data_IF_804523330599
#
_entry.id   IF_804523330599
#
_cell.length_a   1.000
_cell.length_b   1.000
_cell.length_c   1.000
_cell.angle_alpha   90.00
_cell.angle_beta   90.00
_cell.angle_gamma   90.00
#
_symmetry.space_group_name_H-M   'P 1'
#
loop_
_entity.id
_entity.type
_entity.pdbx_description
1 polymer ?
#
# COMPACT_ATOMS: atom_id res chain seq x y z
N UNK A 1 -11.20 6.88 -7.46
CA UNK A 1 -11.91 6.90 -6.48
C UNK A 1 -12.87 5.83 -6.17
N UNK A 2 -13.85 4.52 -5.87
CA UNK A 2 -14.80 4.21 -5.89
C UNK A 2 -15.41 4.37 -4.99
N UNK A 3 -16.85 4.92 -5.59
CA UNK A 3 -17.75 5.64 -4.91
C UNK A 3 -18.47 4.50 -3.61
N UNK A 4 -18.36 4.70 -2.38
CA UNK A 4 -18.86 3.68 -1.74
C UNK A 4 -20.31 4.03 -1.40
N UNK A 5 -21.23 2.77 -2.09
CA UNK A 5 -22.49 2.75 -2.14
C UNK A 5 -23.45 3.10 -0.73
N UNK A 6 -24.44 3.73 -0.93
CA UNK A 6 -24.99 4.48 0.31
C UNK A 6 -25.67 3.37 1.29
N UNK A 7 -26.24 2.40 0.56
CA UNK A 7 -26.56 1.59 1.38
C UNK A 7 -25.94 1.00 2.21
N UNK A 8 -24.53 0.81 2.01
CA UNK A 8 -23.31 0.39 2.95
C UNK A 8 -22.76 1.17 4.39
N UNK A 9 -23.61 2.88 4.35
CA UNK A 9 -23.70 3.30 5.24
C UNK A 9 -25.14 2.98 5.93
N UNK A 10 -26.40 2.69 5.02
CA UNK A 10 -27.19 2.93 5.98
C UNK A 10 -27.10 1.45 6.92
N UNK A 11 -27.31 0.31 7.32
CA UNK A 11 -27.15 -0.88 8.02
C UNK A 11 -25.74 -0.31 9.66
N UNK A 12 -24.92 0.58 8.99
CA UNK A 12 -23.94 1.26 10.42
C UNK A 12 -24.95 2.30 10.83
N UNK A 13 -25.51 3.10 10.51
CA UNK A 13 -26.16 3.95 11.26
C UNK A 13 -27.28 3.67 11.69
N UNK A 14 -28.21 2.41 11.75
CA UNK A 14 -29.29 2.40 11.81
C UNK A 14 -29.21 1.60 13.47
N UNK A 15 -28.19 1.01 14.02
CA UNK A 15 -28.17 0.23 15.64
C UNK A 15 -27.43 1.82 15.88
N UNK A 16 -26.56 2.43 15.55
CA UNK A 16 -26.24 3.29 16.40
C UNK A 16 -27.35 4.40 16.51
N UNK A 17 -28.39 4.98 15.90
CA UNK A 17 -29.51 5.52 16.24
C UNK A 17 -30.37 4.87 16.64
N UNK A 18 -30.59 3.69 17.01
CA UNK A 18 -31.34 2.76 18.15
C UNK A 18 -30.58 2.44 19.49
N UNK A 19 -29.43 2.55 19.72
CA UNK A 19 -28.49 2.20 20.51
C UNK A 19 -28.87 4.01 21.52
N UNK A 20 -28.71 5.07 20.63
CA UNK A 20 -28.67 6.57 21.05
C UNK A 20 -30.09 6.80 21.94
N UNK A 21 -31.21 6.24 20.86
CA UNK A 21 -32.79 5.92 21.08
C UNK A 21 -32.81 5.52 22.95
N UNK A 22 -32.19 3.97 22.60
CA UNK A 22 -31.93 3.62 24.04
C UNK A 22 -31.56 4.26 24.57
N UNK A 23 -30.35 5.05 24.83
CA UNK A 23 -29.57 5.23 25.76
C UNK A 23 -30.47 6.91 26.54
N UNK A 24 -31.06 7.71 25.49
CA UNK A 24 -32.04 8.77 25.76
C UNK A 24 -32.88 8.05 26.91
N UNK A 25 -33.99 7.39 26.08
CA UNK A 25 -34.70 6.44 27.08
C UNK A 25 -34.33 5.77 28.16
N UNK A 26 -33.86 5.11 28.10
CA UNK A 26 -33.12 4.40 29.62
C UNK A 26 -32.54 5.92 30.82
N UNK A 27 -31.98 6.95 30.23
CA UNK A 27 -32.13 8.32 31.07
C UNK A 27 -33.32 8.52 31.24
N UNK A 28 -33.96 8.58 30.48
CA UNK A 28 -35.44 9.66 31.21
C UNK A 28 -36.18 8.54 32.13
N UNK A 29 -36.06 7.06 31.55
CA UNK A 29 -37.05 6.15 32.38
C UNK A 29 -36.34 5.95 33.90
N UNK A 30 -34.71 5.75 33.72
CA UNK A 30 -34.20 5.70 34.89
C UNK A 30 -34.17 6.59 35.72
N UNK A 31 -34.29 8.02 35.61
CA UNK A 31 -34.45 9.48 36.17
C UNK A 31 -35.97 9.29 36.50
N UNK A 32 -36.77 9.32 36.11
CA UNK A 32 -38.15 9.12 36.75
C UNK A 32 -38.20 8.43 37.69
N UNK A 33 -37.46 7.23 37.95
CA UNK A 33 -37.68 5.85 39.03
C UNK A 33 -36.71 6.92 39.87
N UNK A 34 -35.81 7.61 39.81
CA UNK A 34 -34.95 8.16 41.17
C UNK A 34 -35.77 8.79 42.36
N UNK A 35 -37.02 9.24 41.66
CA UNK A 35 -37.91 9.70 43.21
C UNK A 35 -38.32 8.91 44.14
N UNK A 36 -38.12 7.15 44.04
CA UNK A 36 -38.50 6.59 45.02
C UNK A 36 -37.11 5.72 45.45
N UNK A 37 -36.88 6.08 46.71
CA UNK A 37 -36.23 5.78 47.71
C UNK A 37 -35.23 4.84 48.03
N UNK A 38 -36.04 3.58 47.99
CA UNK A 38 -35.46 2.11 47.63
C UNK A 38 -34.69 2.29 46.42
N UNK A 39 -35.55 2.66 45.07
CA UNK A 39 -34.68 2.32 43.91
C UNK A 39 -33.47 3.21 43.48
N UNK A 40 -33.09 4.03 44.54
CA UNK A 40 -31.72 5.06 44.69
C UNK A 40 -30.80 4.37 45.49
N UNK A 41 -31.05 3.45 46.16
CA UNK A 41 -30.16 2.61 47.01
C UNK A 41 -29.42 1.23 46.11
N UNK A 42 -30.84 0.86 45.46
CA UNK A 42 -30.60 -0.58 44.66
C UNK A 42 -29.65 -0.19 43.70
N UNK A 43 -29.90 1.03 42.79
CA UNK A 43 -28.53 1.17 41.90
C UNK A 43 -27.53 1.71 42.68
N UNK A 44 -27.03 2.21 44.12
CA UNK A 44 -26.20 2.81 44.36
C UNK A 44 -25.11 1.21 44.75
N UNK A 45 -26.09 0.35 45.23
CA UNK A 45 -25.47 -0.95 45.93
C UNK A 45 -25.27 -1.49 44.22
N UNK A 46 -25.81 -1.63 43.01
CA UNK A 46 -25.49 -2.21 42.13
C UNK A 46 -24.13 -1.95 41.34
N UNK A 47 -23.76 -0.49 41.38
CA UNK A 47 -22.65 0.51 41.01
C UNK A 47 -20.87 -0.31 41.38
N UNK A 48 -20.75 -1.46 42.23
CA UNK A 48 -19.57 -1.65 42.58
C UNK A 48 -19.64 -2.83 42.04
N UNK A 49 -20.50 -3.54 41.33
CA UNK A 49 -20.77 -4.52 40.54
C UNK A 49 -20.98 -4.07 39.01
N UNK A 50 -21.71 -3.31 38.35
CA UNK A 50 -21.31 -2.77 37.53
C UNK A 50 -19.77 -2.28 37.46
N UNK A 51 -19.22 -1.46 37.83
CA UNK A 51 -17.75 -0.83 38.22
C UNK A 51 -16.68 -2.35 37.53
N UNK A 52 -17.26 -3.40 38.42
CA UNK A 52 -16.47 -4.88 38.18
C UNK A 52 -16.64 -5.41 36.78
N UNK A 53 -18.02 -5.80 36.36
CA UNK A 53 -17.94 -6.33 35.28
C UNK A 53 -17.40 -5.19 34.02
N UNK A 54 -17.52 -4.35 33.96
CA UNK A 54 -17.25 -2.62 33.14
C UNK A 54 -15.71 -2.65 32.78
N UNK A 55 -15.19 -2.70 34.20
CA UNK A 55 -13.51 -2.50 34.61
C UNK A 55 -13.21 -3.94 33.54
N UNK A 56 -13.31 -5.19 33.99
CA UNK A 56 -12.91 -6.72 33.18
C UNK A 56 -13.31 -6.24 31.94
N UNK A 57 -14.19 -5.99 31.37
CA UNK A 57 -13.89 -5.83 29.47
C UNK A 57 -13.43 -4.67 29.33
N UNK A 58 -13.33 -4.03 30.10
CA UNK A 58 -12.16 -2.76 29.91
C UNK A 58 -10.89 -3.21 29.24
N UNK A 59 -10.48 -3.94 30.63
CA UNK A 59 -8.97 -4.63 31.00
C UNK A 59 -8.90 -5.70 29.55
N UNK A 60 -9.72 -6.71 28.91
CA UNK A 60 -9.83 -7.37 27.91
C UNK A 60 -9.76 -6.82 26.53
N UNK A 61 -10.12 -5.33 26.54
CA UNK A 61 -10.22 -4.80 24.94
C UNK A 61 -8.96 -4.25 25.27
N UNK A 62 -7.94 -3.56 26.30
CA UNK A 62 -6.87 -3.19 26.34
C UNK A 62 -6.11 -4.03 26.18
N UNK A 63 -5.99 -4.84 26.34
CA UNK A 63 -4.97 -6.33 26.48
C UNK A 63 -5.03 -6.77 24.85
N UNK A 64 -5.71 -6.79 24.10
CA UNK A 64 -6.24 -7.06 23.14
C UNK A 64 -5.68 -6.20 21.74
N UNK A 65 -6.35 -5.03 22.57
CA UNK A 65 -5.74 -3.68 21.51
C UNK A 65 -4.13 -3.74 21.40
N UNK A 66 -3.58 -3.75 22.83
CA UNK A 66 -1.98 -3.73 23.09
C UNK A 66 -1.39 -4.45 22.54
N UNK A 67 -1.73 -5.89 22.00
CA UNK A 67 -1.20 -6.91 21.97
C UNK A 67 -1.47 -7.10 19.73
N UNK A 68 -2.43 -6.41 19.24
CA UNK A 68 -2.62 -6.26 18.21
C UNK A 68 -1.91 -5.01 17.45
N UNK A 69 -1.61 -3.75 18.29
CA UNK A 69 -0.76 -2.99 18.53
C UNK A 69 0.95 -3.28 17.96
N UNK A 70 1.20 -4.17 18.93
CA UNK A 70 2.57 -5.24 19.09
C UNK A 70 2.79 -5.96 17.44
N UNK A 71 1.63 -6.85 17.10
CA UNK A 71 1.88 -7.48 15.81
C UNK A 71 1.34 -6.63 14.77
N UNK A 72 0.61 -5.34 14.61
CA UNK A 72 1.08 -4.41 13.30
C UNK A 72 2.53 -3.60 13.35
N UNK A 73 3.16 -3.61 14.54
CA UNK A 73 4.40 -2.66 14.61
C UNK A 73 5.39 -3.90 14.05
N UNK A 74 4.93 -5.01 14.49
CA UNK A 74 5.97 -6.28 13.64
C UNK A 74 5.58 -6.35 12.06
N UNK A 75 4.65 -6.69 11.97
CA UNK A 75 4.29 -6.77 10.63
C UNK A 75 4.95 -5.66 9.82
N UNK A 76 4.49 -4.13 10.35
CA UNK A 76 4.99 -3.27 9.46
C UNK A 76 6.50 -3.01 9.41
N UNK A 77 7.49 -3.24 10.37
CA UNK A 77 8.67 -3.42 10.55
C UNK A 77 8.75 -4.49 9.65
N UNK A 78 8.60 -5.52 9.22
CA UNK A 78 8.80 -6.45 8.59
C UNK A 78 8.59 -6.19 7.46
N UNK A 79 7.60 -5.35 6.80
CA UNK A 79 6.90 -4.97 5.27
C UNK A 79 8.13 -3.23 4.88
N UNK A 80 8.78 -2.89 6.01
CA UNK A 80 9.82 -1.73 5.88
C UNK A 80 10.67 -2.67 5.43
N UNK A 81 11.30 -3.62 6.02
CA UNK A 81 12.43 -4.39 5.79
C UNK A 81 12.48 -5.01 4.15
N UNK A 82 11.45 -5.49 4.20
CA UNK A 82 11.27 -6.39 2.82
C UNK A 82 10.76 -5.39 1.93
N UNK A 83 10.79 -4.24 1.93
CA UNK A 83 10.49 -2.93 0.98
C UNK A 83 11.78 -2.38 0.62
N UNK A 84 12.76 -2.39 1.59
CA UNK A 84 14.05 -1.92 1.57
C UNK A 84 14.65 -2.68 0.98
N UNK A 85 15.09 -3.87 1.09
CA UNK A 85 15.54 -5.24 0.17
C UNK A 85 15.00 -4.93 -1.32
N UNK A 86 13.64 -5.33 -1.31
CA UNK A 86 13.11 -5.25 -2.46
C UNK A 86 13.54 -3.53 -3.51
N UNK A 87 13.50 -2.68 -3.19
CA UNK A 87 14.25 -1.66 -3.33
C UNK A 87 15.38 -1.67 -3.74
N UNK A 88 16.62 -2.14 -2.83
CA UNK A 88 17.68 -2.17 -3.54
C UNK A 88 18.09 -2.73 -4.78
N UNK A 89 17.05 -4.17 -4.65
CA UNK A 89 17.33 -4.92 -6.25
C UNK A 89 16.78 -4.24 -7.16
N UNK A 90 16.17 -3.08 -7.03
CA UNK A 90 15.12 -2.32 -8.53
C UNK A 90 16.48 -1.00 -8.43
N UNK A 91 17.59 -0.87 -7.12
CA UNK A 91 18.55 0.10 -7.68
C UNK A 91 19.57 -0.61 -8.34
N UNK A 92 20.20 -1.49 -7.97
CA UNK A 92 21.13 -2.52 -8.83
C UNK A 92 19.91 -2.83 -10.74
N UNK A 93 19.08 -3.28 -10.32
CA UNK A 93 18.85 -2.76 -12.12
C UNK A 93 18.46 -1.79 -12.70
N UNK A 94 18.24 -0.67 -12.05
CA UNK A 94 17.96 0.33 -12.72
C UNK A 94 19.57 1.27 -13.20
N UNK A 95 20.59 0.67 -12.63
CA UNK A 95 22.27 1.07 -12.79
C UNK A 95 22.82 0.01 -14.06
N UNK A 96 21.96 -1.42 -13.83
CA UNK A 96 22.07 -1.99 -15.02
C UNK A 96 21.56 -1.56 -16.24
N UNK A 97 20.40 -1.35 -16.13
CA UNK A 97 19.58 -0.27 -17.36
C UNK A 97 20.16 0.70 -17.59
N UNK A 98 20.72 1.63 -16.89
CA UNK A 98 21.59 3.00 -17.12
C UNK A 98 22.90 2.21 -18.24
N UNK A 99 23.58 1.24 -17.48
CA UNK A 99 24.85 1.31 -18.48
C UNK A 99 24.46 0.32 -19.34
N UNK A 100 23.47 0.06 -20.08
CA UNK A 100 22.74 -0.86 -21.19
C UNK A 100 22.59 0.37 -21.60
N UNK A 101 21.65 0.95 -21.32
CA UNK A 101 20.98 2.41 -22.21
C UNK A 101 22.18 3.62 -22.53
N UNK A 102 23.54 3.76 -21.94
CA UNK A 102 23.84 4.57 -21.92
C UNK A 102 25.75 3.90 -23.31
N UNK A 103 25.17 2.31 -23.13
CA UNK A 103 25.89 1.94 -24.06
C UNK A 103 26.33 1.90 -25.73
N UNK A 104 27.19 1.08 -26.25
CA UNK A 104 27.24 0.98 -28.18
C UNK A 104 26.60 0.25 -28.51
N UNK A 105 25.79 -0.57 -27.75
CA UNK A 105 25.00 -1.56 -28.30
C UNK A 105 23.55 -1.12 -29.38
N UNK A 106 23.86 0.11 -29.45
CA UNK A 106 22.47 0.56 -30.12
C UNK A 106 22.94 0.71 -31.50
N UNK A 107 21.87 0.60 -32.51
CA UNK A 107 21.85 0.96 -33.55
C UNK A 107 22.67 1.92 -34.30
N UNK A 108 24.11 2.60 -34.94
CA UNK A 108 23.94 3.90 -34.73
C UNK A 108 22.57 4.83 -35.59
N UNK A 109 22.59 5.63 -35.09
CA UNK A 109 21.39 6.90 -35.73
C UNK A 109 20.08 6.78 -34.36
N UNK A 110 19.79 5.39 -33.70
CA UNK A 110 18.97 5.40 -33.17
C UNK A 110 18.71 6.42 -31.90
N UNK A 111 19.58 6.68 -31.12
CA UNK A 111 19.91 7.63 -30.26
C UNK A 111 19.30 9.03 -30.57
N UNK A 112 19.78 9.38 -31.47
CA UNK A 112 19.75 10.86 -31.99
C UNK A 112 17.96 10.67 -32.27
N UNK A 113 17.62 9.58 -33.63
CA UNK A 113 16.19 9.68 -33.49
C UNK A 113 15.83 9.78 -32.28
N UNK A 114 15.74 9.30 -31.38
CA UNK A 114 14.52 9.21 -29.79
C UNK A 114 14.93 10.45 -29.11
N UNK A 115 16.20 10.63 -29.12
CA UNK A 115 16.40 11.72 -28.30
C UNK A 115 16.55 13.59 -28.62
N UNK A 116 16.79 13.35 -29.72
CA UNK A 116 17.01 14.67 -30.67
C UNK A 116 15.23 14.38 -31.42
N UNK A 117 14.99 13.97 -32.83
CA UNK A 117 14.45 14.03 -32.95
C UNK A 117 12.76 14.47 -32.67
N UNK A 118 13.01 12.78 -31.79
CA UNK A 118 11.61 12.31 -31.31
C UNK A 118 11.75 12.93 -29.29
N UNK A 119 12.34 14.30 -29.60
CA UNK A 119 12.23 14.93 -27.88
C UNK A 119 11.20 14.78 -26.97
N UNK A 120 11.87 13.77 -26.01
CA UNK A 120 10.80 13.74 -24.77
C UNK A 120 9.72 12.85 -24.83
N UNK A 121 9.53 12.03 -25.64
CA UNK A 121 9.40 10.73 -25.98
C UNK A 121 9.35 9.63 -24.76
N UNK A 122 8.22 9.02 -24.30
CA UNK A 122 8.83 7.93 -23.17
C UNK A 122 7.96 6.82 -23.87
N UNK A 123 8.11 5.22 -23.01
CA UNK A 123 7.56 4.40 -23.62
C UNK A 123 6.28 4.38 -22.92
N UNK A 124 5.65 5.12 -22.15
CA UNK A 124 4.50 5.24 -21.66
C UNK A 124 3.87 6.01 -22.57
N UNK A 125 4.18 7.21 -23.26
CA UNK A 125 3.31 8.31 -24.32
C UNK A 125 2.86 7.25 -25.41
N UNK A 126 4.12 6.09 -26.20
CA UNK A 126 3.70 5.29 -26.94
C UNK A 126 2.83 4.19 -26.55
N UNK A 127 3.11 3.41 -25.32
CA UNK A 127 1.99 2.77 -24.72
C UNK A 127 0.39 2.98 -24.52
N UNK A 128 0.27 4.24 -24.50
CA UNK A 128 -0.81 5.10 -24.16
C UNK A 128 -1.38 5.68 -25.69
N UNK A 129 -1.29 5.78 -26.74
CA UNK A 129 -1.06 6.33 -27.74
C UNK A 129 -2.74 6.50 -27.72
N UNK A 130 -3.17 5.27 -27.70
CA UNK A 130 -5.38 4.56 -28.06
C UNK A 130 -5.58 6.18 -26.74
N UNK A 131 -5.44 6.48 -25.64
CA UNK A 131 -5.86 7.35 -25.00
C UNK A 131 -6.00 8.75 -25.38
N UNK A 132 -4.72 9.08 -26.40
CA UNK A 132 -5.31 10.58 -26.94
C UNK A 132 -4.71 11.31 -26.74
N UNK A 133 -3.69 11.24 -26.28
CA UNK A 133 -2.76 12.14 -24.76
C UNK A 133 -1.56 12.82 -25.67
N UNK A 134 -0.92 11.76 -26.71
CA UNK A 134 0.27 12.06 -27.19
C UNK A 134 0.82 12.65 -28.90
N UNK A 135 0.59 13.90 -29.39
CA UNK A 135 0.42 13.95 -30.50
C UNK A 135 1.76 13.06 -31.19
N UNK A 136 2.85 12.94 -30.16
CA UNK A 136 4.33 12.64 -30.56
C UNK A 136 4.59 11.27 -30.94
N UNK A 137 3.74 10.43 -30.01
CA UNK A 137 3.56 9.15 -30.29
C UNK A 137 2.92 8.82 -31.26
N UNK A 138 1.66 9.44 -31.30
CA UNK A 138 0.75 9.12 -32.77
C UNK A 138 1.80 9.07 -33.90
N UNK A 139 3.10 10.30 -34.12
CA UNK A 139 3.69 10.62 -35.13
C UNK A 139 5.01 9.79 -35.50
N UNK A 140 5.50 8.98 -34.33
CA UNK A 140 6.45 8.29 -34.42
C UNK A 140 6.33 7.20 -34.35
N UNK A 141 4.91 6.67 -34.22
CA UNK A 141 3.98 5.18 -34.69
C UNK A 141 3.64 5.15 -36.00
N UNK A 142 3.39 6.10 -36.36
CA UNK A 142 3.25 6.51 -38.08
C UNK A 142 4.27 6.79 -38.91
N UNK A 143 5.53 7.12 -38.91
CA UNK A 143 6.72 6.87 -39.02
C UNK A 143 7.00 5.24 -39.08
N UNK A 144 7.86 4.88 -40.27
CA UNK A 144 8.17 3.27 -41.09
C UNK A 144 9.34 3.10 -39.50
N UNK A 145 9.52 2.13 -38.58
CA UNK A 145 10.22 1.68 -37.81
C UNK A 145 11.50 1.67 -38.75
N UNK A 146 12.50 2.36 -38.50
CA UNK A 146 13.83 2.46 -39.05
C UNK A 146 15.02 2.18 -38.66
N UNK A 147 14.47 1.54 -37.25
CA UNK A 147 15.90 0.59 -36.30
C UNK A 147 15.13 -1.08 -36.28
N UNK A 148 13.93 -2.02 -36.87
CA UNK A 148 13.53 -2.58 -36.67
C UNK A 148 13.35 -3.14 -34.96
N UNK A 149 12.26 -2.13 -34.43
CA UNK A 149 11.71 -2.32 -33.18
C UNK A 149 12.37 -2.09 -31.88
N UNK A 150 14.02 -1.88 -32.57
CA UNK A 150 15.25 -1.83 -31.05
C UNK A 150 14.69 -0.37 -30.62
N UNK A 151 13.89 0.27 -31.06
CA UNK A 151 13.41 2.38 -30.65
C UNK A 151 12.52 1.67 -29.40
N UNK A 152 11.38 0.40 -29.18
CA UNK A 152 10.66 0.18 -28.24
C UNK A 152 11.58 0.02 -26.89
N UNK A 153 12.58 -0.82 -27.28
CA UNK A 153 13.33 -1.44 -26.25
C UNK A 153 14.14 -0.19 -25.62
N UNK A 154 14.98 0.68 -26.33
CA UNK A 154 15.28 1.89 -26.40
C UNK A 154 14.46 2.80 -24.99
N UNK A 155 13.57 2.79 -25.31
CA UNK A 155 11.82 3.72 -24.77
C UNK A 155 11.65 2.85 -23.29
N UNK A 156 11.61 1.60 -23.63
CA UNK A 156 11.60 0.98 -22.20
C UNK A 156 12.46 0.98 -21.23
N UNK A 157 13.81 1.22 -21.55
CA UNK A 157 15.17 1.25 -20.94
C UNK A 157 15.27 2.50 -20.19
N UNK A 158 14.87 3.93 -21.12
CA UNK A 158 14.72 5.10 -20.92
C UNK A 158 13.90 5.21 -19.70
N UNK A 159 12.17 4.77 -19.94
CA UNK A 159 11.74 5.21 -18.71
C UNK A 159 11.91 4.24 -17.56
N UNK A 160 12.57 3.18 -17.70
CA UNK A 160 13.27 2.36 -16.44
C UNK A 160 13.96 3.71 -15.45
N UNK A 161 14.56 4.20 -16.32
CA UNK A 161 15.54 5.30 -15.45
C UNK A 161 14.86 6.70 -14.92
N UNK A 162 13.29 7.00 -15.46
CA UNK A 162 12.36 7.91 -14.71
C UNK A 162 12.02 7.85 -13.16
N UNK A 163 11.78 8.68 -12.84
CA UNK A 163 11.32 8.62 -10.99
C UNK A 163 9.42 9.34 -11.09
N UNK A 164 9.19 10.24 -12.18
CA UNK A 164 8.16 10.73 -12.63
C UNK A 164 7.38 10.18 -13.57
N UNK A 165 6.25 9.91 -14.30
CA UNK A 165 5.99 9.69 -15.24
C UNK A 165 5.77 10.23 -16.59
N UNK A 166 5.47 11.36 -15.93
CA UNK A 166 5.50 13.11 -16.62
C UNK A 166 6.97 13.55 -17.11
N UNK A 167 7.96 12.84 -16.35
CA UNK A 167 9.54 13.53 -16.81
C UNK A 167 9.69 13.25 -18.20
N UNK A 168 10.83 13.51 -19.33
CA UNK A 168 10.51 13.64 -20.85
C UNK A 168 12.16 12.86 -20.92
N UNK A 169 13.37 13.93 -19.82
CA UNK A 169 14.98 13.07 -20.52
C UNK A 169 14.94 12.60 -19.06
N UNK A 170 15.56 11.74 -19.29
CA UNK A 170 16.83 11.30 -18.41
C UNK A 170 18.16 11.76 -17.59
N UNK A 171 17.57 11.88 -15.67
CA UNK A 171 18.73 13.04 -15.85
C UNK A 171 20.70 12.29 -15.79
N UNK A 172 21.37 13.46 -15.98
CA UNK A 172 22.75 12.87 -15.80
C UNK A 172 22.82 12.20 -14.79
N UNK A 173 22.66 12.15 -13.94
CA UNK A 173 22.44 11.71 -12.72
C UNK A 173 21.22 10.73 -12.08
N UNK A 174 21.50 9.03 -12.21
CA UNK A 174 20.57 8.95 -11.62
C UNK A 174 20.08 8.64 -10.23
N UNK A 175 18.62 9.24 -10.31
CA UNK A 175 18.94 9.53 -8.47
C UNK A 175 18.05 8.46 -7.52
N UNK A 176 18.79 7.57 -7.02
CA UNK A 176 18.06 6.14 -6.07
C UNK A 176 17.48 6.29 -4.66
N UNK A 177 16.13 6.39 -5.06
CA UNK A 177 15.57 7.04 -3.74
C UNK A 177 14.95 5.85 -2.24
N UNK A 178 14.81 6.32 -1.39
CA UNK A 178 14.73 5.24 -0.26
C UNK A 178 13.20 4.84 -0.32
N UNK A 179 12.42 4.71 -0.94
CA UNK A 179 11.11 4.40 -1.50
C UNK A 179 10.97 4.82 -2.93
N UNK A 180 10.60 4.15 -4.31
CA UNK A 180 9.67 4.92 -5.27
C UNK A 180 8.48 5.59 -5.40
N UNK A 181 8.18 6.65 -5.82
CA UNK A 181 7.04 7.09 -5.97
C UNK A 181 5.72 5.93 -6.60
N UNK A 182 4.91 5.76 -6.14
CA UNK A 182 3.57 4.72 -6.34
C UNK A 182 3.45 4.78 -7.70
N UNK A 183 3.25 6.21 -8.29
CA UNK A 183 2.80 6.39 -9.55
C UNK A 183 3.84 5.92 -10.58
N UNK A 184 4.67 5.91 -10.60
CA UNK A 184 5.64 5.24 -11.43
C UNK A 184 5.79 3.93 -11.60
N UNK A 185 5.79 3.49 -10.14
CA UNK A 185 5.80 2.05 -10.11
C UNK A 185 4.32 1.13 -10.65
N UNK A 186 3.29 2.13 -10.46
CA UNK A 186 2.56 1.46 -10.95
C UNK A 186 2.31 1.45 -12.52
N UNK A 187 2.71 2.66 -13.28
CA UNK A 187 2.97 2.78 -14.75
C UNK A 187 3.89 1.90 -15.57
N UNK A 188 5.15 1.40 -14.30
CA UNK A 188 6.03 0.23 -14.43
C UNK A 188 5.13 -1.08 -15.09
N UNK A 189 4.48 -1.21 -14.17
CA UNK A 189 3.62 -2.57 -13.43
C UNK A 189 2.61 -2.73 -15.01
N UNK A 190 1.61 -1.63 -14.94
CA UNK A 190 0.53 -1.16 -16.10
C UNK A 190 1.39 -1.89 -17.35
N UNK A 191 2.20 -1.17 -18.01
CA UNK A 191 2.95 -1.39 -19.51
C UNK A 191 3.53 -2.42 -19.44
N UNK A 192 4.22 -3.22 -18.21
CA UNK A 192 5.05 -4.28 -18.29
C UNK A 192 6.44 -4.06 -18.62
N UNK A 193 6.94 -2.61 -18.06
CA UNK A 193 7.93 -1.78 -18.32
C UNK A 193 9.52 -2.93 -17.69
N UNK A 194 10.12 -3.04 -18.23
CA UNK A 194 11.13 -4.04 -17.58
C UNK A 194 10.89 -5.50 -18.32
N UNK A 195 9.83 -5.87 -19.14
CA UNK A 195 9.81 -7.24 -20.44
C UNK A 195 10.62 -7.11 -21.09
N UNK A 196 11.61 -5.85 -21.91
CA UNK A 196 11.68 -5.29 -22.93
C UNK A 196 12.83 -6.85 -22.77
N UNK A 197 13.54 -6.46 -21.65
CA UNK A 197 14.97 -7.22 -21.71
C UNK A 197 14.73 -9.41 -22.21
N UNK A 198 13.64 -9.21 -21.34
CA UNK A 198 13.21 -10.88 -21.20
C UNK A 198 12.77 -10.91 -23.11
N UNK A 199 11.96 -9.92 -24.30
CA UNK A 199 11.26 -10.05 -24.73
C UNK A 199 12.34 -10.18 -26.36
N UNK A 200 13.25 -9.42 -25.91
CA UNK A 200 14.42 -9.17 -26.69
C UNK A 200 15.38 -10.16 -27.28
N UNK A 201 15.88 -10.20 -25.90
CA UNK A 201 17.35 -11.36 -25.40
C UNK A 201 16.52 -12.39 -25.40
N UNK A 202 15.72 -12.29 -25.29
CA UNK A 202 14.82 -14.66 -24.77
C UNK A 202 14.00 -14.77 -25.99
N UNK A 203 13.38 -14.19 -26.94
CA UNK A 203 12.54 -14.82 -27.36
C UNK A 203 12.59 -13.87 -28.71
N UNK A 204 13.37 -12.79 -29.24
CA UNK A 204 13.20 -12.42 -30.40
C UNK A 204 14.77 -12.23 -30.25
N UNK A 205 15.90 -12.80 -29.79
CA UNK A 205 17.42 -12.55 -30.36
C UNK A 205 18.20 -13.19 -31.30
N UNK A 206 17.38 -14.20 -32.28
CA UNK A 206 17.99 -14.29 -33.33
C UNK A 206 17.34 -12.94 -33.92
N UNK A 207 16.43 -12.32 -34.55
CA UNK A 207 15.93 -11.19 -35.05
C UNK A 207 17.11 -10.06 -35.11
N UNK A 208 17.06 -9.78 -33.41
CA UNK A 208 17.89 -8.88 -33.23
C UNK A 208 19.22 -8.26 -33.45
N UNK A 209 19.84 -9.90 -33.34
CA UNK A 209 21.53 -9.84 -32.92
C UNK A 209 22.30 -8.90 -33.95
N UNK A 210 21.95 -8.83 -35.04
CA UNK A 210 21.96 -7.79 -36.26
C UNK A 210 22.08 -6.24 -35.83
N UNK A 211 21.46 -5.88 -34.88
CA UNK A 211 20.79 -4.94 -34.94
C UNK A 211 21.31 -4.10 -33.43
N UNK A 212 21.50 -5.53 -32.24
CA UNK A 212 21.90 -5.23 -31.29
C UNK A 212 23.54 -5.88 -30.49
N UNK A 213 24.42 -4.80 -30.80
CA UNK A 213 25.82 -5.47 -30.43
C UNK A 213 26.49 -5.23 -28.91
N UNK A 214 25.71 -6.61 -28.45
CA UNK A 214 26.01 -6.89 -26.96
C UNK A 214 27.51 -7.09 -26.84
N UNK A 215 28.86 -7.34 -27.76
CA UNK A 215 30.40 -6.95 -27.65
C UNK A 215 30.76 -5.69 -27.51
N UNK A 216 29.98 -4.87 -27.94
CA UNK A 216 30.15 -3.04 -27.84
C UNK A 216 30.30 -2.35 -26.28
N UNK A 217 29.12 -3.65 -25.90
CA UNK A 217 29.60 -3.19 -24.19
C UNK A 217 31.08 -3.43 -24.10
N UNK A 218 31.25 -2.23 -23.03
CA UNK A 218 32.52 -2.84 -22.69
C UNK A 218 33.04 -3.55 -21.60
N UNK A 219 33.92 -4.50 -21.64
CA UNK A 219 34.14 -5.55 -20.67
C UNK A 219 33.99 -5.12 -19.37
N UNK A 220 34.98 -4.13 -19.17
CA UNK A 220 33.99 -3.56 -17.21
C UNK A 220 32.81 -3.31 -17.13
N UNK A 221 32.13 -3.15 -17.86
CA UNK A 221 30.90 -2.79 -17.91
C UNK A 221 30.09 -3.92 -17.75
N UNK A 222 30.23 -5.19 -18.39
CA UNK A 222 29.61 -6.26 -18.53
C UNK A 222 30.27 -6.97 -17.25
N UNK A 223 31.04 -7.15 -16.62
CA UNK A 223 32.05 -7.28 -15.15
C UNK A 223 30.96 -6.96 -14.05
N UNK A 224 30.61 -5.29 -13.94
CA UNK A 224 29.75 -4.84 -13.35
C UNK A 224 28.40 -4.79 -13.35
N UNK A 225 27.76 -5.13 -14.93
CA UNK A 225 26.51 -5.47 -14.51
C UNK A 225 26.37 -7.28 -14.34
N UNK A 226 26.86 -7.82 -14.04
CA UNK A 226 27.48 -9.37 -13.38
C UNK A 226 27.53 -8.86 -12.34
N UNK A 227 28.06 -8.19 -11.10
CA UNK A 227 28.39 -7.58 -9.98
C UNK A 227 26.98 -7.84 -9.85
N UNK A 228 26.22 -6.13 -10.29
CA UNK A 228 24.97 -6.19 -10.19
C UNK A 228 24.03 -6.93 -10.02
N UNK A 229 24.08 -8.02 -10.56
CA UNK A 229 22.84 -9.02 -11.12
C UNK A 229 23.16 -9.99 -9.68
N UNK A 230 24.19 -10.24 -9.47
CA UNK A 230 25.00 -11.28 -8.18
C UNK A 230 24.09 -10.54 -7.00
N UNK A 231 24.26 -9.17 -7.04
CA UNK A 231 23.04 -8.37 -6.08
C UNK A 231 22.11 -8.37 -5.47
N UNK A 232 21.52 -8.90 -6.69
CA UNK A 232 20.06 -8.74 -6.82
C UNK A 232 19.43 -9.96 -6.57
N UNK A 233 20.02 -11.38 -6.68
CA UNK A 233 20.02 -12.11 -6.34
C UNK A 233 21.29 -13.20 -6.41
N UNK A 234 22.18 -13.70 -5.62
CA UNK A 234 22.92 -14.44 -5.78
C UNK A 234 23.06 -15.76 -6.40
N UNK A 235 21.94 -16.40 -5.86
CA UNK A 235 21.46 -18.02 -6.12
C UNK A 235 20.85 -17.94 -7.82
N UNK A 236 20.22 -16.69 -8.02
CA UNK A 236 19.41 -16.84 -9.44
C UNK A 236 20.66 -16.93 -10.01
N UNK A 237 21.67 -15.72 -10.26
CA UNK A 237 22.70 -15.21 -10.89
C UNK A 237 24.04 -15.37 -10.91
N UNK A 238 24.27 -16.62 -10.42
CA UNK A 238 25.31 -17.22 -10.25
C UNK A 238 25.92 -18.19 -11.20
N UNK A 239 27.59 -17.95 -11.44
CA UNK A 239 28.49 -18.31 -12.22
C UNK A 239 27.20 -17.71 -13.86
N UNK A 240 26.66 -16.50 -13.71
CA UNK A 240 26.18 -16.04 -15.12
C UNK A 240 27.68 -14.97 -15.94
N UNK A 241 27.73 -15.62 -17.52
CA UNK A 241 28.23 -14.54 -18.19
C UNK A 241 27.50 -13.75 -18.92
N UNK A 242 27.63 -12.38 -19.35
CA UNK A 242 27.61 -11.34 -19.62
C UNK A 242 26.75 -11.95 -21.51
N UNK A 243 25.47 -12.08 -22.05
CA UNK A 243 25.20 -12.56 -23.04
C UNK A 243 23.70 -12.04 -23.03
N UNK A 244 22.99 -12.77 -24.32
CA UNK A 244 21.25 -12.36 -24.21
C UNK A 244 20.49 -13.40 -23.85
N UNK A 245 21.31 -14.41 -22.94
CA UNK A 245 20.52 -15.33 -22.44
C UNK A 245 20.49 -15.18 -20.96
N UNK A 246 21.26 -14.46 -20.14
CA UNK A 246 21.81 -13.63 -19.08
C UNK A 246 20.64 -12.51 -18.89
N UNK A 247 20.75 -11.58 -19.87
CA UNK A 247 19.77 -10.55 -20.05
C UNK A 247 18.45 -10.57 -19.93
N UNK A 248 18.08 -12.02 -20.89
CA UNK A 248 16.69 -12.34 -21.01
C UNK A 248 15.96 -12.71 -19.58
N UNK A 249 17.00 -14.00 -18.49
CA UNK A 249 16.69 -14.25 -17.34
C UNK A 249 16.53 -12.97 -16.35
N UNK A 250 17.33 -11.97 -16.64
CA UNK A 250 17.05 -10.59 -15.56
C UNK A 250 16.02 -9.92 -15.50
N UNK A 251 15.85 -9.70 -17.45
CA UNK A 251 14.29 -9.28 -17.47
C UNK A 251 13.07 -10.04 -16.79
N UNK A 252 12.81 -11.54 -16.98
CA UNK A 252 12.21 -12.34 -16.45
C UNK A 252 11.69 -12.32 -15.09
N UNK A 253 13.13 -12.50 -14.52
CA UNK A 253 13.25 -12.39 -13.15
C UNK A 253 12.33 -10.91 -12.47
N UNK A 254 13.10 -10.04 -13.00
CA UNK A 254 12.44 -8.32 -12.69
C UNK A 254 10.93 -8.83 -12.93
N UNK A 255 10.29 -9.04 -13.28
CA UNK A 255 9.35 -8.50 -14.02
C UNK A 255 8.40 -10.18 -13.03
N UNK A 256 8.67 -10.69 -12.73
CA UNK A 256 8.24 -11.86 -11.64
C UNK A 256 8.32 -11.68 -10.28
N UNK A 257 9.20 -11.45 -10.17
CA UNK A 257 9.72 -11.35 -8.58
C UNK A 257 9.98 -9.71 -7.62
N UNK A 258 10.66 -8.68 -9.11
CA UNK A 258 10.76 -7.50 -7.97
C UNK A 258 10.00 -6.48 -8.30
N UNK A 259 9.20 -6.52 -9.18
CA UNK A 259 8.28 -5.45 -9.73
C UNK A 259 6.95 -5.52 -9.45
N UNK A 260 6.56 -6.74 -9.15
CA UNK A 260 5.01 -6.89 -7.96
C UNK A 260 5.43 -6.95 -6.59
N UNK A 261 6.53 -7.15 -6.09
CA UNK A 261 6.60 -7.17 -4.60
C UNK A 261 6.87 -5.66 -4.64
N UNK A 262 7.99 -4.98 -5.12
CA UNK A 262 7.65 -3.46 -5.11
C UNK A 262 6.40 -2.71 -4.82
N UNK A 263 5.70 -3.04 -5.68
CA UNK A 263 4.37 -2.28 -5.45
C UNK A 263 3.36 -2.52 -4.38
N UNK A 264 3.42 -4.16 -4.22
CA UNK A 264 2.77 -4.97 -3.18
C UNK A 264 3.23 -4.72 -1.97
N UNK A 265 4.50 -4.14 -1.54
CA UNK A 265 4.74 -3.73 -0.41
C UNK A 265 5.05 -1.99 0.12
N UNK A 266 5.10 -1.63 -1.34
CA UNK A 266 4.38 0.12 -0.82
C UNK A 266 3.19 0.28 -0.54
N UNK A 267 2.22 -0.56 -0.61
CA UNK A 267 0.43 -0.41 -0.38
C UNK A 267 0.18 -1.04 0.97
N UNK A 268 1.01 -1.83 1.60
CA UNK A 268 1.14 -2.58 2.96
C UNK A 268 2.08 -1.54 3.97
N UNK A 269 3.37 -0.83 3.87
CA UNK A 269 3.63 0.12 4.64
C UNK A 269 3.02 1.46 4.85
N UNK A 270 2.25 2.14 3.89
CA UNK A 270 0.96 3.20 4.58
C UNK A 270 0.21 3.04 4.56
N UNK A 271 -0.60 1.67 5.14
CA UNK A 271 -1.70 1.48 5.73
C UNK A 271 -1.48 2.26 7.53
N UNK A 272 -2.34 2.68 8.03
CA UNK A 272 -2.57 3.27 9.04
C UNK A 272 -3.90 2.24 9.77
N UNK A 273 -3.90 2.68 11.28
CA UNK A 273 -4.88 1.74 11.80
C UNK A 273 -6.11 1.36 11.58
N UNK A 274 -5.78 -0.45 11.30
CA UNK A 274 -7.29 -0.96 11.07
C UNK A 274 -8.43 -0.02 11.17
N UNK A 275 -9.61 -0.37 10.76
CA UNK A 275 -11.02 -0.12 11.12
C UNK A 275 -11.53 -0.15 12.28
N UNK A 276 -11.22 -1.70 12.26
CA UNK A 276 -11.49 -2.70 13.65
C UNK A 276 -10.82 -2.19 14.75
N UNK A 277 -9.63 -1.89 14.78
CA UNK A 277 -9.07 -1.35 16.10
C UNK A 277 -9.17 0.27 16.55
N UNK A 278 -10.09 0.80 15.64
CA UNK A 278 -10.70 2.46 16.01
C UNK A 278 -12.09 2.07 16.46
N UNK A 279 -12.60 0.88 16.05
CA UNK A 279 -13.99 0.49 16.58
C UNK A 279 -13.70 0.41 18.60
N UNK A 280 -12.70 -0.78 18.16
CA UNK A 280 -12.27 -1.67 19.65
C UNK A 280 -12.14 -0.75 20.79
N UNK A 281 -11.32 0.37 20.05
CA UNK A 281 -10.44 1.62 20.93
C UNK A 281 -11.66 2.45 21.72
N UNK A 282 -12.77 2.89 20.19
CA UNK A 282 -14.15 3.90 20.48
C UNK A 282 -15.28 3.19 21.63
N UNK A 283 -15.34 1.79 21.92
CA UNK A 283 -15.60 1.08 22.90
C UNK A 283 -14.54 0.84 24.42
N UNK A 284 -13.50 0.81 24.11
CA UNK A 284 -13.04 0.72 25.21
C UNK A 284 -13.53 2.09 25.96
N UNK A 285 -12.82 2.75 25.23
CA UNK A 285 -12.83 4.20 25.83
C UNK A 285 -14.59 4.80 26.69
N UNK A 286 -15.60 4.06 25.83
CA UNK A 286 -16.99 4.00 26.53
C UNK A 286 -16.91 3.15 27.23
N UNK A 287 -16.67 2.30 27.65
CA UNK A 287 -16.61 0.84 29.11
C UNK A 287 -15.88 1.96 30.24
N UNK A 288 -14.51 2.43 29.65
CA UNK A 288 -13.64 3.14 30.91
C UNK A 288 -14.34 4.25 31.37
N UNK A 289 -14.91 5.04 30.51
CA UNK A 289 -15.46 6.40 31.12
C UNK A 289 -16.04 5.98 31.80
N UNK A 290 -17.38 5.64 31.39
CA UNK A 290 -18.72 5.20 31.74
C UNK A 290 -19.19 4.51 32.57
N UNK A 291 -18.33 2.77 32.13
CA UNK A 291 -18.70 1.78 33.24
C UNK A 291 -17.90 1.88 34.42
N UNK A 292 -16.74 2.79 34.18
CA UNK A 292 -15.85 2.36 36.02
C UNK A 292 -15.76 3.89 36.02
N UNK A 293 -14.71 5.13 35.22
CA UNK A 293 -14.67 6.12 35.72
C UNK A 293 -15.57 6.70 36.95
N UNK A 294 -16.61 6.86 36.27
CA UNK A 294 -17.88 8.48 36.39
C UNK A 294 -18.50 7.67 37.39
N UNK A 295 -18.93 5.64 37.65
CA UNK A 295 -19.98 5.63 38.89
C UNK A 295 -18.64 5.59 39.86
N UNK A 296 -17.29 5.32 39.89
CA UNK A 296 -16.35 5.60 40.81
C UNK A 296 -16.40 6.59 41.31
N UNK A 297 -16.35 7.87 40.41
CA UNK A 297 -16.28 9.18 40.96
C UNK A 297 -17.75 9.31 41.66
N UNK A 298 -19.00 8.57 41.75
CA UNK A 298 -19.97 9.03 42.12
C UNK A 298 -19.71 8.36 43.67
N UNK A 299 -19.25 7.09 43.72
CA UNK A 299 -19.07 6.41 45.31
C UNK A 299 -18.24 7.17 46.45
N UNK A 300 -17.07 7.93 45.47
CA UNK A 300 -16.04 8.54 45.84
C UNK A 300 -16.19 9.91 46.48
N UNK A 301 -16.86 10.48 45.39
CA UNK A 301 -17.20 12.25 45.20
C UNK A 301 -18.54 12.40 46.50
N UNK A 302 -19.22 11.47 46.13
CA UNK A 302 -20.72 11.87 46.30
C UNK A 302 -21.53 12.28 45.52
N UNK A 303 -21.79 12.26 44.17
CA UNK A 303 -21.79 13.09 42.79
C UNK A 303 -23.26 12.77 43.00
N UNK A 304 -24.14 13.49 41.89
CA UNK A 304 -25.93 13.29 42.33
C UNK A 304 -26.00 12.19 41.68
N UNK A 305 -27.18 11.48 42.12
CA UNK A 305 -27.47 9.90 41.58
C UNK A 305 -27.44 10.11 39.78
N UNK A 306 -27.97 10.93 39.27
CA UNK A 306 -27.88 11.44 37.57
C UNK A 306 -26.68 10.77 36.72
N UNK A 307 -25.65 10.99 37.71
CA UNK A 307 -24.51 10.44 37.25
C UNK A 307 -24.38 8.94 37.07
N UNK A 308 -24.17 8.46 38.00
CA UNK A 308 -25.34 7.25 38.14
C UNK A 308 -25.95 6.26 36.97
N UNK A 309 -26.92 6.83 36.62
CA UNK A 309 -28.12 7.08 36.16
C UNK A 309 -27.51 7.16 34.60
N UNK A 310 -26.77 8.13 34.35
CA UNK A 310 -26.05 8.42 32.67
C UNK A 310 -25.26 7.31 32.49
N UNK A 311 -24.50 7.09 33.54
CA UNK A 311 -22.97 5.74 33.47
C UNK A 311 -23.71 4.66 32.96
N UNK A 312 -25.02 3.69 33.31
CA UNK A 312 -25.52 2.70 33.28
C UNK A 312 -26.37 3.04 31.78
N UNK A 313 -26.98 3.87 32.05
CA UNK A 313 -27.77 4.39 30.42
C UNK A 313 -26.27 4.26 29.41
N UNK A 314 -25.47 5.04 28.80
CA UNK A 314 -24.57 4.32 28.25
C UNK A 314 -23.60 3.46 28.03
N UNK A 315 -23.86 2.35 29.05
CA UNK A 315 -23.44 1.11 29.09
C UNK A 315 -23.79 0.22 28.24
N UNK A 316 -25.01 0.44 29.26
CA UNK A 316 -26.17 -0.67 28.42
C UNK A 316 -26.42 -0.21 27.04
N UNK A 317 -26.26 0.68 26.44
CA UNK A 317 -26.38 1.28 25.13
C UNK A 317 -25.04 0.74 24.03
N UNK A 318 -24.20 0.78 24.95
CA UNK A 318 -22.70 0.41 24.46
C UNK A 318 -23.01 -0.88 23.95
N UNK A 319 -23.54 -1.75 24.89
CA UNK A 319 -23.43 -3.36 24.68
C UNK A 319 -24.97 -3.42 24.03
N UNK A 320 -25.66 -3.08 23.59
CA UNK A 320 -26.58 -3.22 22.85
C UNK A 320 -26.18 -3.07 21.21
N UNK A 321 -25.63 -1.35 21.39
CA UNK A 321 -24.69 -1.05 19.62
C UNK A 321 -23.96 -2.43 19.53
N UNK A 322 -22.93 -2.93 20.41
CA UNK A 322 -21.93 -3.94 19.95
C UNK A 322 -22.73 -5.38 19.53
N UNK A 323 -23.45 -5.64 20.43
CA UNK A 323 -24.06 -7.06 19.79
C UNK A 323 -25.04 -7.04 18.35
N UNK A 324 -24.99 -5.60 17.99
CA UNK A 324 -26.46 -5.44 16.80
C UNK A 324 -25.21 -5.02 15.68
N UNK A 325 -24.21 -4.52 16.21
CA UNK A 325 -23.17 -4.32 14.58
C UNK A 325 -22.00 -5.41 14.90
N UNK A 326 -21.48 -5.90 15.64
CA UNK A 326 -20.61 -6.81 16.04
C UNK A 326 -20.04 -8.10 14.64
N UNK A 327 -21.50 -8.50 14.22
CA UNK A 327 -21.79 -9.66 12.76
C UNK A 327 -21.08 -8.77 11.95
N UNK A 328 -22.14 -7.75 11.39
CA UNK A 328 -21.57 -6.60 10.36
C UNK A 328 -20.50 -6.11 9.78
N UNK A 329 -19.63 -5.89 11.63
CA UNK A 329 -18.34 -5.34 11.24
C UNK A 329 -17.09 -6.31 11.04
N UNK A 330 -17.42 -8.14 11.31
CA UNK A 330 -16.64 -8.94 10.54
C UNK A 330 -16.89 -9.36 9.99
N UNK A 331 -18.63 -9.37 8.98
CA UNK A 331 -18.14 -10.01 7.71
C UNK A 331 -17.37 -8.77 6.85
N UNK A 332 -17.32 -7.44 7.04
CA UNK A 332 -16.87 -6.16 6.46
C UNK A 332 -15.23 -6.07 6.82
N UNK A 333 -15.03 -6.57 7.35
CA UNK A 333 -13.14 -6.90 7.19
C UNK A 333 -12.81 -8.20 6.48
N UNK A 334 -13.40 -9.27 6.42
CA UNK A 334 -13.54 -10.70 6.03
C UNK A 334 -13.70 -10.22 4.29
N UNK A 335 -14.18 -9.36 4.14
CA UNK A 335 -14.59 -9.58 2.63
C UNK A 335 -13.58 -7.97 1.77
#
# INVERSE_FOLDING_TARGET
MKKKSPVQNLYAVIPLVFSGVLCIALIFLLQQKTTVPAFVDQLTNLATLFIGISGFVAVLLVVYLASATLRLKSVRSNAVNHLDGVTQKMHHFRNIVDILYRSKMWPPGLKEYIDDEFEGLTFFDVKEFYKGKSKLAIEFLQENNNFEDTENLYLELKSLLLLNPKEKKVPENISYPNAYPKEIVSKWLEHKCGSGLWYYFGYKFAIFKDFLDLDAVFERHQEKIIVLANSIDSQHFEDSSFNDVFLARLGEYMNKQVFPKLFQFQDNAGKGLPGIMKYLYAIFLAMSLFGVLLPLLYLLLGLPIITLVVSFSIVVSTIFFISTTFFQFLNREIS
#
